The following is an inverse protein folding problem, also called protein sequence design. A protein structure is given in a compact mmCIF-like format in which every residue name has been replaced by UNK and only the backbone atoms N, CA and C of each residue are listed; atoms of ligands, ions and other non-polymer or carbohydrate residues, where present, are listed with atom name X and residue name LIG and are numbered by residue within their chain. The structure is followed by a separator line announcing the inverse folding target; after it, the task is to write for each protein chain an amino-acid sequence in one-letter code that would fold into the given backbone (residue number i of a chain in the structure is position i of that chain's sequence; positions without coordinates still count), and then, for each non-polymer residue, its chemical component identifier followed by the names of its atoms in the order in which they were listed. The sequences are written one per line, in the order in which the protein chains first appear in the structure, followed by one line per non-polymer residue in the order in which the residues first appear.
data_IF_546939798675
#
_entry.id   IF_546939798675
#
_cell.length_a   1.000
_cell.length_b   1.000
_cell.length_c   1.000
_cell.angle_alpha   90.00
_cell.angle_beta   90.00
_cell.angle_gamma   90.00
#
_symmetry.space_group_name_H-M   'P 1'
#
loop_
_entity.id
_entity.type
_entity.pdbx_description
1 polymer ?
#
# COMPACT_ATOMS: atom_id res chain seq x y z
N UNK A 1 -22.11 10.55 -59.37
CA UNK A 1 -21.53 10.36 -57.82
C UNK A 1 -22.28 10.65 -56.91
N UNK A 2 -21.70 9.40 -56.04
CA UNK A 2 -21.87 8.63 -54.79
C UNK A 2 -20.96 9.39 -53.04
N UNK A 3 -21.93 9.87 -52.06
CA UNK A 3 -21.18 10.38 -51.35
C UNK A 3 -21.59 9.63 -49.83
N UNK A 4 -20.80 9.16 -49.21
CA UNK A 4 -20.82 8.60 -47.96
C UNK A 4 -20.42 9.51 -46.89
N UNK A 5 -21.14 8.94 -45.67
CA UNK A 5 -21.48 9.78 -44.47
C UNK A 5 -20.97 8.88 -43.00
N UNK A 6 -20.42 9.37 -42.11
CA UNK A 6 -20.07 9.25 -41.01
C UNK A 6 -20.15 10.24 -39.67
N UNK A 7 -20.32 9.99 -38.44
CA UNK A 7 -20.57 10.71 -37.42
C UNK A 7 -19.13 10.60 -36.70
N UNK A 8 -18.96 11.68 -36.32
CA UNK A 8 -18.18 12.00 -35.15
C UNK A 8 -17.93 11.25 -33.59
N UNK A 9 -17.31 11.00 -33.20
CA UNK A 9 -17.53 9.94 -32.15
C UNK A 9 -17.92 10.33 -30.97
N UNK A 10 -19.09 9.38 -30.61
CA UNK A 10 -19.58 10.05 -29.41
C UNK A 10 -21.28 10.40 -30.18
N UNK A 11 -21.52 10.31 -31.66
CA UNK A 11 -22.79 10.11 -32.46
C UNK A 11 -22.94 8.98 -32.89
N UNK A 12 -23.72 8.57 -33.44
CA UNK A 12 -24.63 7.36 -34.21
C UNK A 12 -25.25 7.71 -35.58
N UNK A 13 -25.15 7.47 -36.41
CA UNK A 13 -25.42 7.62 -37.99
C UNK A 13 -27.10 7.23 -37.94
N UNK A 14 -27.84 8.26 -37.88
CA UNK A 14 -29.74 7.98 -37.97
C UNK A 14 -29.75 8.83 -39.50
N UNK A 15 -29.89 7.20 -40.27
CA UNK A 15 -30.46 7.23 -41.90
C UNK A 15 -29.27 6.63 -42.52
N UNK A 16 -29.11 6.54 -43.67
CA UNK A 16 -28.66 6.08 -44.67
C UNK A 16 -27.08 6.24 -44.57
N UNK A 17 -26.02 5.48 -45.08
CA UNK A 17 -24.65 5.28 -44.60
C UNK A 17 -24.29 6.36 -46.23
N UNK A 18 -24.71 6.41 -46.73
CA UNK A 18 -24.63 6.64 -48.81
C UNK A 18 -25.92 7.58 -49.54
N UNK A 19 -25.46 8.20 -50.21
CA UNK A 19 -26.35 8.58 -50.80
C UNK A 19 -25.93 8.94 -52.38
N UNK A 20 -26.75 9.07 -53.69
CA UNK A 20 -26.31 9.07 -54.73
C UNK A 20 -27.10 10.03 -55.14
N UNK A 21 -26.58 11.29 -56.34
CA UNK A 21 -26.91 12.50 -57.19
C UNK A 21 -28.19 11.80 -57.87
N UNK A 22 -29.19 11.96 -57.87
CA UNK A 22 -29.94 12.25 -58.70
C UNK A 22 -30.20 12.78 -60.28
N UNK A 23 -30.66 12.47 -61.18
CA UNK A 23 -30.76 12.83 -62.02
C UNK A 23 -31.32 14.26 -62.12
N UNK A 24 -32.26 14.38 -60.94
CA UNK A 24 -33.00 15.89 -60.80
C UNK A 24 -32.40 16.80 -59.86
N UNK A 25 -31.18 16.36 -59.40
CA UNK A 25 -30.09 17.27 -58.57
C UNK A 25 -30.11 16.96 -57.48
N UNK A 26 -30.71 15.66 -56.74
CA UNK A 26 -31.35 15.97 -55.48
C UNK A 26 -30.57 14.87 -54.86
N UNK A 27 -30.11 14.43 -54.09
CA UNK A 27 -29.55 13.65 -53.38
C UNK A 27 -30.49 12.45 -52.69
N UNK A 28 -30.52 11.17 -52.86
CA UNK A 28 -31.14 9.94 -52.82
C UNK A 28 -30.64 8.75 -51.99
N UNK A 29 -31.04 8.51 -51.08
CA UNK A 29 -32.01 8.37 -49.83
C UNK A 29 -31.53 10.19 -49.07
N UNK A 30 -32.53 10.30 -48.56
CA UNK A 30 -32.36 11.37 -47.96
C UNK A 30 -30.96 11.87 -47.02
N UNK A 31 -30.85 12.48 -46.71
CA UNK A 31 -29.25 12.90 -46.01
C UNK A 31 -29.44 12.06 -44.17
N UNK A 32 -28.61 12.02 -43.95
CA UNK A 32 -28.78 11.48 -42.21
C UNK A 32 -28.42 12.47 -41.16
N UNK A 33 -28.50 12.03 -40.40
CA UNK A 33 -28.67 12.78 -39.03
C UNK A 33 -27.44 11.99 -37.98
N UNK A 34 -26.37 12.90 -37.50
CA UNK A 34 -25.66 12.47 -36.48
C UNK A 34 -26.43 12.69 -35.03
N UNK A 35 -26.66 11.63 -34.58
CA UNK A 35 -27.77 11.98 -33.14
C UNK A 35 -26.94 11.47 -31.98
N UNK A 36 -26.59 12.18 -30.77
CA UNK A 36 -25.63 11.66 -30.12
C UNK A 36 -25.83 10.61 -29.26
N UNK A 37 -25.24 9.62 -28.95
CA UNK A 37 -25.23 8.39 -28.03
C UNK A 37 -25.30 8.19 -26.80
N UNK A 38 -26.49 7.88 -26.19
CA UNK A 38 -27.21 8.22 -25.15
C UNK A 38 -27.29 6.72 -24.39
N UNK A 39 -26.34 6.87 -22.75
CA UNK A 39 -26.52 5.33 -22.00
C UNK A 39 -28.35 6.10 -21.00
N UNK A 40 -29.08 5.06 -20.76
CA UNK A 40 -29.84 4.89 -20.00
C UNK A 40 -29.34 5.24 -18.55
N UNK A 41 -29.82 5.23 -17.02
CA UNK A 41 -29.52 5.44 -16.05
C UNK A 41 -29.04 4.00 -16.01
N UNK A 42 -27.54 3.97 -15.03
CA UNK A 42 -27.12 2.76 -14.63
C UNK A 42 -28.01 1.93 -13.79
N UNK A 43 -28.18 0.74 -13.75
CA UNK A 43 -28.47 -0.08 -12.99
C UNK A 43 -27.57 -0.10 -11.79
N UNK A 44 -28.18 -0.08 -10.60
CA UNK A 44 -27.44 0.12 -9.11
C UNK A 44 -27.00 -1.48 -8.58
N UNK A 45 -25.88 -2.11 -8.68
CA UNK A 45 -25.25 -4.06 -7.89
C UNK A 45 -26.11 -3.81 -6.67
N UNK A 46 -26.32 -5.11 -6.52
CA UNK A 46 -26.73 -5.42 -4.89
C UNK A 46 -25.86 -4.96 -4.04
N UNK A 47 -25.95 -4.33 -2.67
CA UNK A 47 -25.07 -3.81 -1.98
C UNK A 47 -24.04 -2.58 -2.53
N UNK A 48 -24.33 -1.97 -3.46
CA UNK A 48 -24.11 -0.97 -3.81
C UNK A 48 -24.87 0.26 -3.92
N UNK A 49 -24.66 1.34 -3.61
CA UNK A 49 -24.91 2.90 -3.70
C UNK A 49 -24.35 4.00 -5.24
N UNK A 50 -24.87 4.57 -5.60
CA UNK A 50 -24.46 4.99 -6.48
C UNK A 50 -24.06 6.52 -5.45
N UNK A 51 -23.09 7.10 -5.76
CA UNK A 51 -21.87 7.82 -5.39
C UNK A 51 -22.06 8.98 -6.15
N UNK A 52 -21.90 9.00 -6.81
CA UNK A 52 -20.89 10.24 -7.92
C UNK A 52 -22.59 9.72 -9.46
N UNK A 53 -23.60 10.39 -9.92
CA UNK A 53 -23.86 10.69 -11.09
C UNK A 53 -24.61 11.79 -11.57
N UNK A 54 -24.10 12.14 -12.56
CA UNK A 54 -24.86 13.49 -12.88
C UNK A 54 -24.73 13.11 -14.80
N UNK A 55 -26.57 13.08 -14.67
CA UNK A 55 -26.92 12.56 -16.14
C UNK A 55 -26.64 13.68 -17.03
N UNK A 56 -25.89 14.15 -18.50
CA UNK A 56 -26.19 15.34 -19.57
C UNK A 56 -26.62 15.21 -20.20
N UNK A 57 -27.47 14.39 -20.56
CA UNK A 57 -29.08 14.32 -21.30
C UNK A 57 -30.29 14.24 -20.33
N UNK A 58 -30.92 14.91 -19.77
CA UNK A 58 -31.69 14.83 -19.15
C UNK A 58 -31.69 13.80 -17.83
N UNK A 59 -32.49 12.65 -17.98
CA UNK A 59 -32.32 11.76 -17.10
C UNK A 59 -31.21 10.64 -17.55
N UNK A 60 -30.72 10.99 -18.76
CA UNK A 60 -29.90 10.11 -19.40
C UNK A 60 -28.35 10.30 -19.49
N UNK A 61 -27.64 9.75 -19.82
CA UNK A 61 -26.03 10.30 -19.79
C UNK A 61 -25.23 10.35 -21.23
N UNK A 62 -24.67 11.30 -21.97
CA UNK A 62 -24.24 10.63 -23.07
C UNK A 62 -22.69 9.88 -23.37
N UNK A 63 -22.48 9.96 -24.17
CA UNK A 63 -21.18 9.13 -24.19
C UNK A 63 -20.05 10.02 -23.62
N UNK A 64 -19.00 9.19 -22.79
CA UNK A 64 -18.54 9.40 -21.87
C UNK A 64 -18.47 9.74 -20.34
N UNK A 65 -20.22 9.66 -19.76
CA UNK A 65 -20.62 10.26 -18.99
C UNK A 65 -20.09 9.23 -18.20
N UNK A 66 -19.72 9.36 -16.97
CA UNK A 66 -19.23 8.63 -15.93
C UNK A 66 -20.32 8.19 -14.37
N UNK A 67 -19.96 7.15 -14.05
CA UNK A 67 -21.01 7.23 -12.23
C UNK A 67 -20.03 5.72 -11.81
N UNK A 68 -20.15 6.49 -10.49
CA UNK A 68 -19.29 6.12 -9.36
C UNK A 68 -19.76 5.06 -8.53
N UNK A 69 -19.82 4.56 -8.18
CA UNK A 69 -20.48 3.47 -7.17
C UNK A 69 -19.50 3.30 -5.80
N UNK A 70 -20.42 3.14 -4.72
CA UNK A 70 -19.82 2.70 -3.77
C UNK A 70 -19.97 1.13 -3.08
N UNK A 71 -19.63 0.84 -2.11
CA UNK A 71 -20.26 -0.27 -1.62
C UNK A 71 -20.75 -0.32 -0.40
N UNK A 72 -21.87 -0.91 0.59
CA UNK A 72 -22.45 -0.99 1.46
C UNK A 72 -21.86 -1.29 2.64
N UNK A 73 -21.56 -1.10 3.79
CA UNK A 73 -20.80 -1.30 5.00
C UNK A 73 -20.50 -2.62 4.71
N UNK A 74 -19.33 -3.48 5.59
CA UNK A 74 -18.77 -4.48 5.57
C UNK A 74 -19.08 -5.25 4.34
N UNK A 75 -19.37 -4.86 3.13
CA UNK A 75 -19.01 -5.01 1.25
C UNK A 75 -17.89 -4.97 1.02
N UNK A 76 -17.19 -5.40 0.52
CA UNK A 76 -16.01 -5.02 -0.81
C UNK A 76 -16.10 -5.21 -1.93
N UNK A 77 -15.36 -3.91 -2.79
CA UNK A 77 -15.94 -3.64 -3.80
C UNK A 77 -14.88 -4.64 -5.09
N UNK A 78 -15.12 -5.33 -5.98
CA UNK A 78 -14.63 -5.88 -7.33
C UNK A 78 -14.85 -5.46 -8.01
N UNK A 79 -13.76 -5.45 -9.04
CA UNK A 79 -13.73 -4.42 -10.59
C UNK A 79 -13.73 -3.16 -9.98
N UNK A 80 -13.86 -2.05 -11.37
CA UNK A 80 -14.03 -0.88 -11.22
C UNK A 80 -14.95 -0.19 -10.69
N UNK A 81 -14.76 0.45 -9.78
CA UNK A 81 -15.69 1.57 -8.89
C UNK A 81 -16.40 2.67 -9.53
N UNK A 82 -15.95 3.16 -10.77
CA UNK A 82 -16.36 3.90 -12.18
C UNK A 82 -16.87 3.28 -13.42
N UNK A 83 -17.97 3.74 -13.43
CA UNK A 83 -18.41 2.98 -15.07
C UNK A 83 -18.67 4.15 -16.18
N UNK A 84 -18.10 4.25 -17.73
CA UNK A 84 -18.20 5.13 -18.26
C UNK A 84 -19.22 4.81 -18.95
N UNK A 85 -20.40 5.92 -20.04
CA UNK A 85 -21.19 5.23 -21.02
C UNK A 85 -20.11 5.22 -22.74
N UNK A 86 -20.25 3.97 -23.31
CA UNK A 86 -19.73 3.97 -24.30
C UNK A 86 -20.35 4.50 -25.30
N UNK A 87 -19.86 4.21 -26.64
CA UNK A 87 -19.73 4.20 -27.88
C UNK A 87 -21.33 2.95 -28.57
N UNK A 88 -21.39 2.24 -28.02
CA UNK A 88 -22.41 1.41 -27.81
C UNK A 88 -23.75 1.92 -27.25
N UNK A 89 -24.09 2.92 -26.35
CA UNK A 89 -25.05 3.39 -25.86
C UNK A 89 -25.22 2.66 -24.41
N UNK A 90 -24.22 1.80 -24.01
CA UNK A 90 -24.13 0.90 -23.05
C UNK A 90 -23.35 1.63 -21.98
N UNK A 91 -23.17 1.08 -20.48
CA UNK A 91 -22.33 1.06 -19.89
C UNK A 91 -20.75 0.03 -19.79
N UNK A 92 -20.16 0.52 -19.09
CA UNK A 92 -19.42 -0.66 -18.64
C UNK A 92 -19.30 -1.49 -17.82
N UNK A 93 -18.63 -2.68 -17.73
CA UNK A 93 -19.14 -3.43 -16.40
C UNK A 93 -19.38 -3.12 -15.40
N UNK A 94 -19.95 -3.01 -14.52
CA UNK A 94 -20.60 -2.82 -12.99
C UNK A 94 -19.58 -3.72 -12.56
N UNK A 95 -19.34 -2.79 -10.84
CA UNK A 95 -18.53 -3.08 -9.59
C UNK A 95 -19.33 -4.44 -9.47
N UNK A 96 -18.83 -5.69 -8.41
CA UNK A 96 -19.92 -6.37 -7.34
C UNK A 96 -19.19 -5.74 -6.13
N UNK A 97 -20.28 -6.34 -5.44
CA UNK A 97 -19.77 -5.90 -3.92
C UNK A 97 -20.20 -7.17 -3.28
N UNK A 98 -19.17 -7.53 -2.24
CA UNK A 98 -19.95 -8.85 -1.59
C UNK A 98 -19.16 -8.85 -0.10
N UNK A 99 -20.23 -9.06 0.74
CA UNK A 99 -19.95 -9.02 1.89
C UNK A 99 -18.41 -10.14 2.33
N UNK A 100 -17.69 -9.18 3.10
CA UNK A 100 -16.20 -10.19 3.12
C UNK A 100 -15.94 -10.06 5.09
N UNK A 101 -16.12 -11.45 5.20
CA UNK A 101 -15.71 -12.08 6.84
C UNK A 101 -14.04 -11.79 7.16
N UNK A 102 -14.11 -11.54 7.97
CA UNK A 102 -12.04 -11.97 8.01
C UNK A 102 -12.15 -12.93 9.44
N UNK A 103 -11.42 -13.62 9.71
CA UNK A 103 -11.22 -14.41 10.84
C UNK A 103 -10.99 -13.62 12.18
N UNK A 104 -11.11 -13.97 13.26
CA UNK A 104 -10.39 -13.47 14.32
C UNK A 104 -8.91 -13.25 14.39
N UNK A 105 -8.35 -12.41 14.71
CA UNK A 105 -6.92 -12.53 14.50
C UNK A 105 -6.10 -13.35 15.54
N UNK A 106 -5.02 -14.21 15.40
CA UNK A 106 -4.01 -14.95 16.81
C UNK A 106 -3.55 -13.80 17.37
N UNK A 107 -3.00 -14.40 18.20
CA UNK A 107 -2.61 -13.29 19.44
C UNK A 107 -1.26 -13.63 19.45
N UNK A 108 -0.30 -12.59 19.02
CA UNK A 108 1.64 -13.14 18.58
C UNK A 108 1.97 -13.72 20.54
N UNK A 109 2.77 -14.47 19.97
CA UNK A 109 3.66 -15.04 20.81
C UNK A 109 4.46 -13.65 21.14
N UNK A 110 4.45 -13.59 23.00
CA UNK A 110 5.11 -12.24 24.28
C UNK A 110 4.42 -11.35 23.45
N UNK A 111 3.08 -11.16 23.15
CA UNK A 111 2.00 -10.23 22.59
C UNK A 111 0.84 -10.14 23.00
N UNK A 112 0.25 -8.93 22.54
CA UNK A 112 -1.38 -9.06 22.78
C UNK A 112 -1.72 -8.75 21.53
N UNK A 113 -3.33 -8.60 21.48
CA UNK A 113 -3.86 -8.22 19.89
C UNK A 113 -5.40 -7.26 20.45
N UNK A 114 -5.71 -6.79 19.81
CA UNK A 114 -6.80 -5.75 20.01
C UNK A 114 -7.74 -5.70 18.75
N UNK A 115 -9.18 -5.60 18.61
CA UNK A 115 -9.68 -5.71 17.92
C UNK A 115 -11.56 -5.28 18.82
N UNK A 116 -12.03 -4.96 17.62
CA UNK A 116 -13.44 -4.63 18.28
C UNK A 116 -14.17 -5.70 18.42
N UNK A 117 -14.89 -5.32 19.69
CA UNK A 117 -15.86 -6.64 20.35
C UNK A 117 -16.93 -6.43 19.60
N UNK A 118 -17.20 -7.56 18.46
CA UNK A 118 -18.12 -8.05 17.64
C UNK A 118 -18.21 -9.46 17.80
N UNK A 119 -19.18 -9.92 17.40
CA UNK A 119 -19.36 -11.15 16.96
C UNK A 119 -18.90 -12.16 15.91
N UNK A 120 -18.25 -10.68 14.86
CA UNK A 120 -17.77 -11.12 13.18
C UNK A 120 -17.23 -9.68 13.08
N UNK A 121 -16.05 -10.38 12.65
CA UNK A 121 -15.13 -9.36 11.38
C UNK A 121 -15.44 -8.96 10.17
N UNK A 122 -15.61 -7.83 10.02
CA UNK A 122 -15.87 -7.75 8.42
C UNK A 122 -14.74 -7.14 7.87
N UNK A 123 -14.85 -6.54 6.74
CA UNK A 123 -13.91 -6.35 5.59
C UNK A 123 -13.82 -4.26 6.07
N UNK A 124 -12.54 -3.81 6.29
CA UNK A 124 -11.90 -2.65 6.97
C UNK A 124 -12.17 -2.60 8.19
N UNK A 125 -12.62 -3.52 9.15
CA UNK A 125 -12.06 -3.86 10.45
C UNK A 125 -10.59 -3.78 10.84
N UNK A 126 -10.54 -3.28 11.82
CA UNK A 126 -8.96 -3.34 12.43
C UNK A 126 -8.51 -3.86 13.46
N UNK A 127 -7.10 -4.33 13.73
CA UNK A 127 -6.66 -4.94 14.91
C UNK A 127 -5.45 -4.32 15.06
N UNK A 128 -5.45 -3.74 15.90
CA UNK A 128 -4.08 -3.59 16.70
C UNK A 128 -3.02 -3.99 17.80
N UNK A 129 -1.85 -4.66 17.07
CA UNK A 129 -1.05 -5.35 17.96
C UNK A 129 0.15 -4.81 19.37
N UNK A 130 0.59 -5.54 20.08
CA UNK A 130 1.37 -4.98 21.06
C UNK A 130 2.32 -6.02 21.48
N UNK A 131 3.80 -5.84 21.67
CA UNK A 131 4.38 -6.99 22.02
C UNK A 131 4.47 -6.92 23.95
N UNK A 132 4.68 -7.70 24.49
CA UNK A 132 5.21 -7.55 26.10
C UNK A 132 6.63 -6.78 26.27
N UNK A 133 6.93 -6.36 27.43
CA UNK A 133 8.24 -6.09 28.22
C UNK A 133 9.56 -6.80 27.64
N UNK A 134 10.40 -6.26 27.26
CA UNK A 134 11.70 -7.24 26.38
C UNK A 134 11.53 -7.53 25.18
N UNK A 135 10.45 -7.47 24.03
CA UNK A 135 9.61 -7.11 22.92
C UNK A 135 9.35 -5.95 22.33
N UNK A 136 9.27 -6.35 20.90
CA UNK A 136 9.33 -5.35 19.47
C UNK A 136 8.42 -5.60 18.78
N UNK A 137 7.62 -4.77 18.14
CA UNK A 137 6.91 -5.79 17.09
C UNK A 137 7.86 -5.61 15.81
N UNK A 138 7.70 -6.79 15.10
CA UNK A 138 8.36 -6.78 13.63
C UNK A 138 6.68 -7.41 12.76
N UNK A 139 7.07 -5.53 12.13
CA UNK A 139 5.72 -5.59 10.97
C UNK A 139 4.68 -4.31 11.63
N UNK A 140 3.72 -4.40 10.90
CA UNK A 140 2.84 -3.20 11.11
C UNK A 140 2.17 -2.97 12.59
N UNK A 141 1.79 -1.90 13.22
CA UNK A 141 0.97 -1.86 14.70
C UNK A 141 -0.45 -2.41 14.49
N UNK A 142 -0.27 -1.49 13.43
CA UNK A 142 -2.55 -2.02 12.76
C UNK A 142 -2.29 -2.85 11.50
N UNK A 143 -3.34 -3.66 11.30
CA UNK A 143 -3.82 -4.42 10.33
C UNK A 143 -5.22 -4.00 10.13
N UNK A 144 -5.61 -4.80 8.74
CA UNK A 144 -6.41 -4.17 8.11
C UNK A 144 -7.41 -5.87 7.65
N UNK A 145 -8.97 -5.93 7.70
CA UNK A 145 -9.60 -6.69 7.14
C UNK A 145 -9.60 -6.89 5.40
N UNK A 146 -8.72 -7.33 4.72
CA UNK A 146 -8.86 -7.14 3.47
C UNK A 146 -10.04 -7.52 2.41
N UNK A 147 -10.08 -7.34 1.69
CA UNK A 147 -11.56 -7.60 0.34
C UNK A 147 -11.06 -8.96 0.39
N UNK A 148 -10.16 -9.76 0.82
CA UNK A 148 -10.08 -11.31 -0.03
C UNK A 148 -10.34 -12.38 1.16
N UNK A 149 -11.02 -11.60 2.37
CA UNK A 149 -11.01 -12.10 3.54
C UNK A 149 -9.96 -12.81 4.76
N UNK A 150 -8.62 -12.25 4.50
CA UNK A 150 -8.21 -12.41 5.04
C UNK A 150 -7.37 -11.04 5.93
N UNK A 151 -6.05 -10.93 6.92
CA UNK A 151 -5.93 -9.91 7.56
C UNK A 151 -4.93 -8.74 6.56
N UNK A 152 -4.20 -8.02 6.78
CA UNK A 152 -3.01 -7.10 5.60
C UNK A 152 -1.68 -7.76 5.67
N UNK A 153 -1.03 -8.06 7.08
CA UNK A 153 -0.53 -8.50 7.70
C UNK A 153 -0.59 -9.01 9.05
N UNK A 154 0.56 -10.17 9.55
CA UNK A 154 0.68 -10.79 10.56
C UNK A 154 1.82 -10.32 11.43
N UNK A 155 1.47 -9.51 12.41
CA UNK A 155 2.84 -8.86 13.36
C UNK A 155 3.40 -9.82 13.95
N UNK A 156 4.52 -9.88 14.40
CA UNK A 156 5.42 -10.93 15.21
C UNK A 156 6.06 -10.10 16.72
N UNK A 157 6.00 -10.77 17.48
CA UNK A 157 6.90 -10.03 18.56
C UNK A 157 8.34 -10.38 19.16
N UNK A 158 9.35 -10.14 18.30
CA UNK A 158 10.72 -9.87 18.53
C UNK A 158 11.33 -9.64 19.96
N UNK A 159 12.54 -10.44 20.26
CA UNK A 159 13.08 -10.24 21.29
C UNK A 159 14.11 -9.56 21.52
N UNK A 160 14.05 -8.08 22.62
CA UNK A 160 15.45 -7.41 22.28
C UNK A 160 16.72 -7.92 22.59
N UNK A 161 18.19 -6.96 22.09
CA UNK A 161 19.24 -7.98 22.17
C UNK A 161 20.00 -7.35 23.64
N UNK A 162 20.36 -7.96 24.58
CA UNK A 162 21.24 -7.73 25.39
C UNK A 162 22.60 -7.80 24.78
N UNK A 163 23.64 -6.55 24.52
CA UNK A 163 24.80 -6.54 24.14
C UNK A 163 25.94 -7.54 24.94
N UNK A 164 26.71 -8.27 25.01
CA UNK A 164 27.77 -8.70 25.32
C UNK A 164 28.76 -8.19 25.03
N UNK A 165 28.60 -6.60 24.86
CA UNK A 165 29.96 -5.60 25.29
C UNK A 165 29.59 -4.69 26.66
N UNK A 166 30.67 -3.94 27.76
CA UNK A 166 29.83 -3.44 28.68
C UNK A 166 30.22 -2.14 28.48
N UNK A 167 31.31 -1.64 27.74
CA UNK A 167 31.42 -0.50 27.46
C UNK A 167 31.92 -0.65 25.97
N UNK A 168 31.43 0.46 25.14
CA UNK A 168 31.97 0.41 23.60
C UNK A 168 31.24 2.14 23.16
N UNK A 169 31.83 2.62 22.31
CA UNK A 169 31.70 3.78 21.29
C UNK A 169 31.34 3.09 20.01
N UNK A 170 29.99 3.46 20.15
CA UNK A 170 29.54 2.75 18.10
C UNK A 170 28.99 4.14 17.69
N UNK A 171 28.51 3.55 16.22
CA UNK A 171 27.32 4.43 15.27
C UNK A 171 26.56 4.07 15.45
N UNK A 172 25.69 5.01 15.74
CA UNK A 172 23.93 4.29 16.01
C UNK A 172 23.38 5.89 15.24
N UNK A 173 22.40 5.39 14.34
CA UNK A 173 21.46 6.31 13.40
C UNK A 173 22.20 7.62 12.86
N UNK A 174 24.23 7.30 12.88
CA UNK A 174 25.19 8.42 12.10
C UNK A 174 25.52 9.22 13.39
N UNK A 175 25.28 8.96 14.89
CA UNK A 175 25.59 9.27 15.72
C UNK A 175 26.76 8.76 16.70
N UNK A 176 27.69 9.39 17.30
CA UNK A 176 28.51 8.55 17.99
C UNK A 176 28.21 8.28 19.65
N UNK A 177 27.62 7.12 19.86
CA UNK A 177 26.97 7.34 21.26
C UNK A 177 27.94 5.98 22.21
N UNK A 178 27.60 6.29 22.97
CA UNK A 178 28.41 4.96 24.75
C UNK A 178 27.17 4.32 24.62
N UNK A 179 27.35 3.01 24.50
CA UNK A 179 26.45 1.33 24.34
C UNK A 179 25.89 1.12 25.69
N UNK A 180 26.51 1.69 27.01
CA UNK A 180 26.18 2.07 27.83
C UNK A 180 25.06 2.54 28.55
N UNK A 181 24.95 3.60 27.47
CA UNK A 181 24.44 4.94 28.36
C UNK A 181 22.81 4.65 27.34
N UNK A 182 23.21 4.25 25.82
CA UNK A 182 21.61 4.50 25.33
C UNK A 182 21.10 3.02 25.11
N UNK A 183 22.11 2.05 25.44
CA UNK A 183 21.24 0.86 25.12
C UNK A 183 21.23 -0.23 26.70
N UNK A 184 20.81 0.54 27.67
CA UNK A 184 20.43 0.57 29.16
C UNK A 184 19.76 -0.42 29.63
N UNK A 185 18.34 -0.52 28.61
CA UNK A 185 17.47 -1.72 28.23
C UNK A 185 17.48 -2.87 27.43
N UNK A 186 18.70 -2.81 26.49
CA UNK A 186 18.85 -3.71 25.25
C UNK A 186 18.55 -2.79 24.34
N UNK A 187 18.77 -3.76 23.47
CA UNK A 187 18.63 -2.99 21.91
C UNK A 187 17.57 -3.20 21.12
N UNK A 188 16.75 -2.80 20.37
CA UNK A 188 15.59 -3.30 19.69
C UNK A 188 15.77 -4.48 18.96
N UNK A 189 14.82 -5.55 18.10
CA UNK A 189 14.91 -6.02 17.36
C UNK A 189 15.22 -5.14 15.94
N UNK A 190 15.76 -5.54 14.70
CA UNK A 190 15.95 -4.26 13.69
C UNK A 190 16.82 -3.26 13.93
N UNK A 191 17.47 -2.96 14.77
CA UNK A 191 18.69 -1.84 15.35
C UNK A 191 19.53 -2.35 14.94
N UNK A 192 20.46 -1.47 14.20
CA UNK A 192 21.88 -1.68 13.61
C UNK A 192 23.05 -0.71 14.62
N UNK A 193 23.78 -1.38 14.84
CA UNK A 193 25.14 -0.37 15.64
C UNK A 193 26.15 -0.53 14.52
N UNK A 194 27.50 0.49 14.35
CA UNK A 194 28.40 0.18 13.98
C UNK A 194 29.46 0.45 14.54
N UNK A 195 30.73 -0.77 15.21
CA UNK A 195 31.70 -1.12 15.94
C UNK A 195 32.73 -0.15 15.33
N UNK A 196 33.48 0.47 15.83
CA UNK A 196 35.05 1.15 15.83
C UNK A 196 35.92 -0.16 15.65
N UNK A 197 36.67 -0.43 14.58
CA UNK A 197 37.62 -1.95 14.31
C UNK A 197 39.19 -0.78 14.01
N UNK A 198 40.29 -1.58 14.18
CA UNK A 198 41.61 -1.06 14.29
C UNK A 198 42.18 -1.19 12.96
N UNK A 199 42.58 -0.84 11.71
CA UNK A 199 43.38 -1.07 10.69
C UNK A 199 44.88 -1.10 11.29
N UNK A 200 45.65 -2.23 11.81
CA UNK A 200 47.02 -1.82 11.96
C UNK A 200 47.93 -1.66 11.12
N UNK A 201 47.78 -2.19 10.09
CA UNK A 201 48.92 -1.77 8.89
C UNK A 201 48.72 -0.14 8.37
N UNK A 202 47.35 0.45 8.13
CA UNK A 202 47.29 1.33 7.94
C UNK A 202 47.26 2.89 9.22
N UNK A 203 47.07 1.99 10.21
CA UNK A 203 46.91 2.48 12.09
C UNK A 203 45.59 3.94 11.72
N UNK A 204 44.70 3.12 10.83
CA UNK A 204 43.32 4.14 11.02
C UNK A 204 42.12 3.29 11.48
N UNK A 205 40.97 3.78 11.71
CA UNK A 205 39.80 3.09 12.21
C UNK A 205 38.74 2.68 10.96
N UNK A 206 38.02 1.82 10.83
CA UNK A 206 36.72 1.67 10.43
C UNK A 206 35.97 0.92 11.15
N UNK A 207 34.51 1.09 10.23
CA UNK A 207 33.62 0.64 11.06
C UNK A 207 32.73 -1.27 10.81
N UNK A 208 32.42 -1.80 11.24
CA UNK A 208 31.82 -3.36 10.93
C UNK A 208 30.26 -2.80 11.83
N UNK A 209 29.22 -3.11 11.07
CA UNK A 209 27.90 -3.34 11.47
C UNK A 209 27.27 -4.79 11.95
N UNK A 210 26.52 -4.25 13.32
CA UNK A 210 25.91 -5.29 14.00
C UNK A 210 24.30 -4.96 14.07
N UNK A 211 23.71 -6.09 14.09
CA UNK A 211 22.20 -6.00 14.15
C UNK A 211 21.68 -6.50 15.22
N UNK A 212 20.54 -5.97 16.01
CA UNK A 212 20.27 -7.07 16.64
C UNK A 212 18.78 -7.49 16.27
N UNK A 213 19.20 -9.49 16.30
CA UNK A 213 17.94 -10.00 15.71
C UNK A 213 16.96 -11.35 16.41
N UNK A 214 16.34 -10.89 17.19
CA UNK A 214 15.11 -11.87 18.17
C UNK A 214 16.22 -12.42 19.32
N UNK A 215 16.23 -11.18 19.74
CA UNK A 215 17.46 -11.31 21.06
C UNK A 215 19.09 -11.89 20.69
N UNK A 216 19.31 -11.84 19.54
CA UNK A 216 21.15 -12.59 19.42
C UNK A 216 21.25 -11.12 18.96
N UNK A 217 22.51 -10.11 19.15
CA UNK A 217 23.32 -9.58 18.62
C UNK A 217 25.34 -10.20 18.46
N UNK A 218 25.32 -9.98 17.19
CA UNK A 218 26.76 -10.97 16.99
C UNK A 218 28.03 -9.61 16.90
N UNK A 219 28.53 -9.26 17.68
CA UNK A 219 29.23 -8.30 17.60
C UNK A 219 30.94 -9.01 16.81
N UNK A 220 31.08 -7.71 15.82
CA UNK A 220 32.36 -8.25 14.70
C UNK A 220 33.61 -8.19 15.52
N UNK A 221 34.33 -9.34 15.01
CA UNK A 221 35.75 -9.89 15.78
C UNK A 221 36.73 -9.36 15.61
N UNK A 222 36.63 -7.79 14.80
CA UNK A 222 37.78 -6.77 14.53
C UNK A 222 37.54 -6.30 15.75
N UNK A 223 36.32 -5.95 16.15
CA UNK A 223 36.00 -5.42 17.88
C UNK A 223 36.61 -5.85 18.94
N UNK A 224 37.59 -5.20 19.95
CA UNK A 224 38.03 -5.75 21.01
C UNK A 224 37.53 -4.24 22.28
N UNK A 225 37.25 -5.03 23.28
CA UNK A 225 36.60 -4.28 24.20
C UNK A 225 37.84 -3.76 25.88
N UNK A 226 37.80 -3.02 25.27
CA UNK A 226 39.20 -2.41 26.45
C UNK A 226 38.97 -2.60 27.92
N UNK A 227 39.55 -3.75 28.47
CA UNK A 227 39.81 -3.47 29.98
C UNK A 227 40.24 -2.37 30.45
N UNK A 228 39.38 -1.91 31.70
CA UNK A 228 39.28 -0.62 32.29
C UNK A 228 41.09 -0.91 32.97
N UNK A 229 41.59 -1.27 32.72
CA UNK A 229 43.24 -1.29 33.39
C UNK A 229 44.39 -1.11 32.27
N UNK A 230 44.07 -0.46 31.41
CA UNK A 230 44.69 -0.31 29.65
C UNK A 230 44.71 1.37 29.45
N UNK A 231 45.02 2.27 30.65
CA UNK A 231 44.89 3.17 30.45
C UNK A 231 45.66 4.10 28.90
N UNK A 232 46.62 3.43 28.88
CA UNK A 232 47.58 3.70 27.64
C UNK A 232 47.12 3.35 25.69
N UNK A 233 45.93 2.68 26.31
CA UNK A 233 45.34 1.95 24.84
C UNK A 233 43.95 2.97 23.73
N UNK A 234 44.87 4.06 23.02
CA UNK A 234 43.54 4.53 22.24
C UNK A 234 42.40 3.87 22.12
N UNK A 235 41.45 4.07 22.08
CA UNK A 235 40.13 3.59 21.46
C UNK A 235 39.70 3.37 20.32
N UNK A 236 39.39 2.79 19.69
CA UNK A 236 39.24 2.57 18.14
C UNK A 236 38.32 3.48 17.50
N UNK A 237 37.60 4.39 18.81
CA UNK A 237 36.94 5.15 18.31
C UNK A 237 36.95 6.96 18.09
N UNK A 238 38.47 7.04 18.65
CA UNK A 238 39.58 8.06 18.67
C UNK A 238 40.54 8.06 17.90
N UNK A 239 40.82 6.79 16.99
CA UNK A 239 41.68 6.99 16.04
C UNK A 239 41.09 7.32 14.49
N UNK A 240 41.97 7.99 13.77
CA UNK A 240 41.68 8.92 12.45
C UNK A 240 41.45 8.09 11.82
N UNK A 241 39.60 8.09 10.56
CA UNK A 241 39.21 6.99 9.92
C UNK A 241 40.33 6.85 8.72
N UNK A 242 39.90 5.40 8.02
CA UNK A 242 40.76 4.77 7.56
C UNK A 242 39.74 5.85 5.70
#
# INVERSE_FOLDING_TARGET
NTISFSCNTGFYLNGADSAKCTEEGKWSPELPVCAPIICPPPSIPTFATLRVYKPSAGNNSLYRDTAVFECLPQHAMFGNDTITCTTHGNWTKLPECREVKCPFPSRPDNGFVNYPAKPTLYYKDKATFGCHDGYSLDGPEEIECTKLGNWSAMPSCKASCKLPVKKATVVYQGERVKIQEKFKNGMLHGDKVSFFCKNKEKKCSYTEDAQCIDGTIEVPKCFKEHSSLAFWKTDASDVKPC
#
